data_IF_182834542081
#
_entry.id   IF_182834542081
#
_cell.length_a   1.000
_cell.length_b   1.000
_cell.length_c   1.000
_cell.angle_alpha   90.00
_cell.angle_beta   90.00
_cell.angle_gamma   90.00
#
_symmetry.space_group_name_H-M   'P 1'
#
loop_
_entity.id
_entity.type
_entity.pdbx_description
1 polymer ?
#
# COMPACT_ATOMS: atom_id res chain seq x y z
N UNK A 1 19.40 -9.69 -20.68
CA UNK A 1 19.19 -9.70 -19.19
C UNK A 1 18.91 -9.64 -18.22
N UNK A 2 17.40 -9.67 -17.99
CA UNK A 2 16.53 -9.81 -17.94
C UNK A 2 15.93 -9.81 -16.39
N UNK A 3 16.69 -9.45 -15.26
CA UNK A 3 16.64 -9.66 -14.08
C UNK A 3 15.97 -9.46 -13.31
N UNK A 4 14.80 -10.26 -13.27
CA UNK A 4 13.50 -10.39 -12.63
C UNK A 4 13.30 -9.35 -11.41
N UNK A 5 12.98 -8.56 -11.44
CA UNK A 5 12.87 -7.51 -10.64
C UNK A 5 12.02 -7.55 -8.72
N UNK A 6 13.07 -8.20 -8.10
CA UNK A 6 12.24 -8.09 -6.68
C UNK A 6 11.95 -7.02 -5.92
N UNK A 7 10.59 -6.85 -5.95
CA UNK A 7 10.42 -5.60 -4.80
C UNK A 7 9.87 -6.80 -3.64
N UNK A 8 10.50 -6.89 -1.86
CA UNK A 8 10.12 -7.23 -1.25
C UNK A 8 9.48 -6.45 -0.09
N UNK A 9 7.94 -6.46 0.08
CA UNK A 9 8.05 -5.54 1.87
C UNK A 9 8.38 -6.14 2.93
N UNK A 10 9.01 -4.99 3.16
CA UNK A 10 10.32 -4.95 4.60
C UNK A 10 8.74 -4.61 6.19
N UNK A 11 8.61 -3.85 5.52
CA UNK A 11 7.36 -3.52 6.87
C UNK A 11 5.98 -2.88 6.02
N UNK A 12 4.95 -3.29 6.68
CA UNK A 12 3.70 -2.73 6.63
C UNK A 12 2.58 -1.81 8.29
N UNK A 13 2.26 -0.80 8.62
CA UNK A 13 1.87 -0.95 9.52
C UNK A 13 0.69 -0.57 9.53
N UNK A 14 0.08 -0.37 8.42
CA UNK A 14 -1.32 -0.55 7.92
C UNK A 14 -2.43 -1.77 8.21
N UNK A 15 -1.40 -3.45 8.54
CA UNK A 15 -1.89 -4.60 8.02
C UNK A 15 -3.19 -4.81 8.58
N UNK A 16 -3.91 -4.35 10.03
CA UNK A 16 -4.80 -4.86 10.54
C UNK A 16 -6.32 -3.58 9.69
N UNK A 17 -5.66 -2.34 8.99
CA UNK A 17 -7.19 -1.82 8.69
C UNK A 17 -6.61 -1.71 7.23
N UNK A 18 -5.95 -2.32 6.04
CA UNK A 18 -5.76 -1.60 4.57
C UNK A 18 -5.32 -2.95 4.59
N UNK A 19 -5.65 -3.61 3.41
CA UNK A 19 -5.33 -4.79 2.78
C UNK A 19 -4.39 -3.98 1.35
N UNK A 20 -3.07 -4.55 1.33
CA UNK A 20 -2.51 -4.07 0.16
C UNK A 20 -2.40 -5.54 -1.04
N UNK A 21 -1.62 -5.17 -2.47
CA UNK A 21 -1.57 -6.39 -3.15
C UNK A 21 -0.39 -5.47 -4.06
N UNK A 22 0.71 -6.23 -4.59
CA UNK A 22 1.50 -5.57 -5.54
C UNK A 22 1.13 -6.44 -6.95
N UNK A 23 1.37 -5.38 -7.51
CA UNK A 23 1.28 -6.23 -9.15
C UNK A 23 2.63 -5.41 -10.08
N UNK A 24 3.31 -6.34 -10.28
CA UNK A 24 4.67 -5.96 -11.60
C UNK A 24 3.94 -5.79 -12.72
N UNK A 25 3.62 -4.47 -13.05
CA UNK A 25 2.62 -4.03 -14.25
C UNK A 25 4.12 -3.94 -15.20
N UNK A 26 5.53 -3.41 -15.12
CA UNK A 26 6.93 -3.85 -16.07
C UNK A 26 7.51 -4.68 -15.29
N UNK A 27 8.09 -5.53 -15.18
CA UNK A 27 9.14 -5.60 -14.93
C UNK A 27 10.21 -5.18 -14.64
N UNK A 28 10.58 -4.63 -13.51
CA UNK A 28 11.72 -4.05 -13.29
C UNK A 28 11.89 -2.46 -13.39
N UNK A 29 10.20 -2.04 -13.98
CA UNK A 29 10.42 -0.41 -14.15
C UNK A 29 9.08 0.14 -13.43
N UNK A 30 7.57 -0.61 -13.33
CA UNK A 30 6.61 0.20 -13.11
C UNK A 30 5.38 -1.28 -12.09
N UNK A 31 5.64 -0.88 -10.46
CA UNK A 31 5.22 -1.78 -10.18
C UNK A 31 3.76 -0.68 -9.56
N UNK A 32 2.57 -1.28 -9.36
CA UNK A 32 1.19 -0.94 -8.87
C UNK A 32 0.60 -1.76 -7.82
N UNK A 33 0.46 -0.59 -6.32
CA UNK A 33 0.44 -1.05 -5.39
C UNK A 33 -1.46 -1.08 -5.12
N UNK A 34 -2.36 -1.71 -5.52
CA UNK A 34 -3.78 -1.81 -4.93
C UNK A 34 -3.77 -1.33 -3.34
N UNK A 35 -4.14 -0.58 -2.80
CA UNK A 35 -4.86 -0.56 -1.47
C UNK A 35 -6.16 -0.59 -1.27
N UNK A 36 -6.43 -1.76 -0.35
CA UNK A 36 -7.88 -2.05 0.15
C UNK A 36 -8.83 -2.09 1.29
N UNK A 37 -9.21 -1.32 1.40
CA UNK A 37 -9.62 -1.06 3.00
C UNK A 37 -10.33 -2.18 3.55
N UNK A 38 -10.25 -2.26 4.96
CA UNK A 38 -10.74 -3.51 5.41
C UNK A 38 -11.95 -2.63 6.37
N UNK A 39 -13.65 -3.28 6.03
CA UNK A 39 -14.84 -2.67 5.99
C UNK A 39 -14.86 -2.95 7.99
N UNK A 40 -15.22 -1.94 8.90
CA UNK A 40 -15.24 -1.76 9.79
C UNK A 40 -14.14 -0.85 10.37
N UNK A 41 -13.04 -0.86 10.03
CA UNK A 41 -12.34 0.53 10.28
C UNK A 41 -12.99 1.84 9.67
N UNK A 42 -12.90 3.01 11.21
CA UNK A 42 -13.60 4.50 10.93
C UNK A 42 -12.42 5.01 11.31
N UNK A 43 -11.92 6.48 11.25
CA UNK A 43 -11.17 7.39 11.26
C UNK A 43 -10.21 7.35 10.71
N UNK A 44 -9.44 8.45 11.06
CA UNK A 44 -7.95 8.80 10.05
C UNK A 44 -6.57 8.04 10.60
N UNK A 45 -6.27 6.93 9.82
CA UNK A 45 -4.88 6.46 10.19
C UNK A 45 -3.70 6.57 9.24
N UNK A 46 -2.58 6.95 10.03
CA UNK A 46 -1.33 6.84 9.40
C UNK A 46 -0.18 5.98 9.36
N UNK A 47 0.19 5.42 8.62
CA UNK A 47 1.59 4.48 8.69
C UNK A 47 1.98 4.55 7.56
N UNK A 48 2.92 3.42 7.21
CA UNK A 48 4.35 3.47 6.05
C UNK A 48 4.34 1.81 5.82
N UNK A 49 4.33 2.12 4.30
CA UNK A 49 5.06 1.11 4.23
C UNK A 49 6.61 1.15 2.98
N UNK A 50 7.10 0.14 4.03
CA UNK A 50 8.20 0.32 3.39
C UNK A 50 9.03 -0.98 2.44
N UNK A 51 9.69 -0.40 1.50
CA UNK A 51 9.28 -1.92 0.31
C UNK A 51 11.10 -1.61 -0.15
N UNK A 52 11.86 -3.22 0.57
CA UNK A 52 13.04 -3.28 -0.02
C UNK A 52 12.87 -3.25 -1.55
N UNK A 53 13.91 -3.01 -2.59
CA UNK A 53 13.97 -2.84 -4.01
C UNK A 53 15.54 -3.47 -4.11
N UNK A 54 15.49 -4.29 -5.12
CA UNK A 54 17.25 -4.86 -5.37
C UNK A 54 17.51 -3.98 -6.38
N UNK A 55 17.27 -2.62 -6.22
CA UNK A 55 17.21 -1.35 -7.58
C UNK A 55 18.57 -0.45 -7.14
N UNK A 56 20.06 -0.70 -7.52
CA UNK A 56 21.12 0.00 -6.86
C UNK A 56 20.93 1.37 -6.43
N UNK A 57 20.24 2.51 -7.40
CA UNK A 57 19.71 3.41 -6.96
C UNK A 57 19.11 3.90 -6.05
N UNK A 58 18.11 2.85 -5.81
CA UNK A 58 16.89 2.92 -4.34
C UNK A 58 16.77 2.22 -3.75
N UNK A 59 17.67 1.30 -3.31
CA UNK A 59 17.75 0.30 -2.30
C UNK A 59 16.32 0.10 -1.20
N UNK A 60 15.75 0.67 -0.39
CA UNK A 60 14.55 1.22 -0.02
C UNK A 60 13.85 2.58 -0.53
N UNK A 61 12.48 1.91 -0.63
CA UNK A 61 11.22 2.98 -0.74
C UNK A 61 10.51 2.61 0.38
N UNK A 62 10.11 4.43 1.25
CA UNK A 62 9.45 4.42 2.19
C UNK A 62 8.10 5.17 1.35
N UNK A 63 7.21 4.73 1.95
CA UNK A 63 5.60 4.91 1.12
C UNK A 63 5.12 5.94 2.86
N UNK A 64 5.08 6.96 2.68
CA UNK A 64 3.85 7.19 3.61
C UNK A 64 2.76 6.79 3.17
N UNK A 65 1.28 6.77 4.22
CA UNK A 65 0.10 5.66 4.02
C UNK A 65 -0.48 7.05 4.65
N UNK A 66 -1.43 7.94 4.19
CA UNK A 66 -2.59 8.56 5.21
C UNK A 66 -3.66 8.07 4.57
N UNK A 67 -4.67 7.59 5.16
CA UNK A 67 -5.90 7.01 4.92
C UNK A 67 -7.28 6.84 5.89
N UNK A 68 -8.10 7.95 5.45
CA UNK A 68 -9.44 8.60 6.14
C UNK A 68 -10.14 7.65 5.54
N UNK A 69 -10.68 6.81 6.85
CA UNK A 69 -12.09 5.98 6.25
C UNK A 69 -13.40 7.07 7.08
N UNK A 70 -13.87 6.96 6.48
CA UNK A 70 -15.33 8.40 6.76
C UNK A 70 -16.03 6.95 6.78
N UNK A 71 -17.22 7.18 7.95
CA UNK A 71 -17.99 6.33 8.39
C UNK A 71 -19.12 6.90 6.57
N UNK A 72 -19.68 5.68 5.78
CA UNK A 72 -20.84 6.02 5.21
C UNK A 72 -21.55 6.64 5.48
N UNK A 73 -21.75 7.68 5.30
CA UNK A 73 -23.24 8.78 5.64
C UNK A 73 -24.53 7.95 5.22
N UNK A 74 -25.13 7.30 6.42
CA UNK A 74 -26.29 7.20 6.26
C UNK A 74 -26.81 8.58 6.13
N UNK A 75 -27.33 8.52 4.76
CA UNK A 75 -27.93 9.39 4.33
C UNK A 75 -29.48 9.09 4.60
N UNK A 76 -30.02 9.30 5.90
CA UNK A 76 -31.45 9.59 5.93
C UNK A 76 -32.69 8.87 5.09
N UNK A 77 -33.25 8.18 5.41
CA UNK A 77 -34.63 7.68 4.84
C UNK A 77 -35.69 8.31 6.25
N UNK A 78 -36.15 9.62 6.36
CA UNK A 78 -37.84 9.68 6.56
C UNK A 78 -37.79 10.98 6.16
#
# INVERSE_FOLDING_TARGET
MDKALTLEDSQFTLGEKVTYRMEELESGKNFRIHFTSIPGNVGTYRGVLKLKTNYSEKPEVIIWITVQFRKPSQSQEN
#
